data_IF_197953550723
#
_entry.id   IF_197953550723
#
_cell.length_a   1.000
_cell.length_b   1.000
_cell.length_c   1.000
_cell.angle_alpha   90.00
_cell.angle_beta   90.00
_cell.angle_gamma   90.00
#
_symmetry.space_group_name_H-M   'P 1'
#
loop_
_entity.id
_entity.type
_entity.pdbx_description
1 polymer ?
#
# COMPACT_ATOMS: atom_id res chain seq x y z
N UNK A 1 -20.70 -40.05 55.76
CA UNK A 1 -19.03 -39.75 55.47
C UNK A 1 -18.85 -39.45 54.53
N UNK A 2 -18.53 -38.37 54.39
CA UNK A 2 -17.95 -37.47 54.98
C UNK A 2 -16.44 -36.66 54.19
N UNK A 3 -17.19 -35.98 53.34
CA UNK A 3 -16.15 -35.07 52.02
C UNK A 3 -15.51 -33.67 52.48
N UNK A 4 -14.15 -34.34 52.45
CA UNK A 4 -13.17 -32.74 53.00
C UNK A 4 -13.76 -31.98 52.47
N UNK A 5 -13.64 -30.44 52.70
CA UNK A 5 -13.50 -29.51 51.81
C UNK A 5 -11.82 -28.94 52.38
N UNK A 6 -10.59 -29.01 51.41
CA UNK A 6 -10.04 -28.53 51.72
C UNK A 6 -9.71 -27.25 51.23
N UNK A 7 -9.62 -26.07 52.33
CA UNK A 7 -9.13 -24.72 52.14
C UNK A 7 -8.14 -24.60 51.95
N UNK A 8 -7.27 -23.96 50.62
CA UNK A 8 -6.67 -23.74 50.25
C UNK A 8 -5.93 -22.00 50.75
N UNK A 9 -5.11 -21.95 51.73
CA UNK A 9 -4.67 -20.59 52.35
C UNK A 9 -3.70 -20.14 51.42
N UNK A 10 -4.31 -18.63 50.48
CA UNK A 10 -3.12 -18.25 49.77
C UNK A 10 -1.99 -17.23 50.77
N UNK A 11 -1.06 -17.68 50.99
CA UNK A 11 0.11 -16.78 51.48
C UNK A 11 0.66 -15.93 50.43
N UNK A 12 -0.02 -14.66 50.98
CA UNK A 12 0.38 -13.21 50.36
C UNK A 12 1.85 -12.69 51.10
N UNK A 13 2.77 -13.22 50.04
CA UNK A 13 3.67 -12.56 49.89
C UNK A 13 4.23 -11.42 49.82
N UNK A 14 3.93 -10.05 50.05
CA UNK A 14 4.07 -8.83 49.94
C UNK A 14 5.71 -8.50 49.91
N UNK A 15 6.17 -8.50 48.55
CA UNK A 15 7.29 -8.06 47.89
C UNK A 15 7.22 -6.92 47.74
N UNK A 16 7.60 -6.04 48.46
CA UNK A 16 7.69 -4.57 48.20
C UNK A 16 8.81 -4.50 46.92
N UNK A 17 7.86 -4.41 46.30
CA UNK A 17 8.58 -3.63 44.97
C UNK A 17 8.98 -2.31 45.27
N UNK A 18 9.96 -2.24 45.68
CA UNK A 18 10.79 -0.61 45.13
C UNK A 18 10.82 0.00 44.14
N UNK A 19 10.04 0.91 43.44
CA UNK A 19 9.52 1.34 42.00
C UNK A 19 10.88 2.68 42.33
N UNK A 20 12.05 2.18 42.09
CA UNK A 20 12.83 3.19 41.92
C UNK A 20 11.88 4.63 41.30
N UNK A 21 11.80 5.36 41.99
CA UNK A 21 10.86 6.89 41.22
C UNK A 21 12.00 7.37 40.62
N UNK A 22 12.16 7.38 39.21
CA UNK A 22 13.18 7.87 38.31
C UNK A 22 13.02 9.49 38.29
N UNK A 23 13.91 9.89 37.96
CA UNK A 23 13.65 11.84 38.12
C UNK A 23 13.11 11.73 36.99
N UNK A 24 12.61 13.27 36.73
CA UNK A 24 11.95 13.96 35.77
C UNK A 24 12.92 14.18 34.34
N UNK A 25 12.07 13.36 33.22
CA UNK A 25 12.92 13.01 31.86
C UNK A 25 12.54 13.76 31.09
N UNK A 26 13.72 14.32 30.42
CA UNK A 26 13.05 15.09 28.79
C UNK A 26 13.37 14.59 28.01
N UNK A 27 12.10 14.70 26.54
CA UNK A 27 12.62 13.97 25.40
C UNK A 27 11.79 14.80 24.52
N UNK A 28 13.05 14.81 23.19
CA UNK A 28 13.03 15.50 21.80
C UNK A 28 13.46 14.46 21.44
N UNK A 29 13.29 15.07 19.89
CA UNK A 29 13.34 14.44 18.50
C UNK A 29 14.36 15.18 17.59
N UNK A 30 15.51 14.41 17.16
CA UNK A 30 16.17 15.51 16.12
C UNK A 30 16.19 14.72 14.98
N UNK A 31 15.85 15.62 13.37
CA UNK A 31 15.60 15.22 12.29
C UNK A 31 16.80 15.48 11.96
N UNK A 32 17.30 15.07 9.73
CA UNK A 32 18.41 14.87 9.31
C UNK A 32 18.94 15.98 9.61
N UNK A 33 18.66 17.36 9.19
CA UNK A 33 19.09 18.34 9.51
C UNK A 33 19.85 18.71 11.16
N UNK A 34 19.47 17.90 12.10
CA UNK A 34 19.87 18.40 13.06
C UNK A 34 19.25 19.60 13.96
N UNK A 35 17.46 19.77 13.28
CA UNK A 35 16.92 20.42 13.69
C UNK A 35 16.00 19.96 14.72
N UNK A 36 15.93 20.24 16.57
CA UNK A 36 15.24 19.75 17.65
C UNK A 36 13.96 20.12 17.65
N UNK A 37 13.35 19.19 18.10
CA UNK A 37 11.54 18.98 17.99
C UNK A 37 11.53 18.92 19.39
N UNK A 38 10.09 19.29 20.50
CA UNK A 38 9.70 18.73 21.15
C UNK A 38 8.98 17.41 21.24
N UNK A 39 9.10 16.14 22.09
CA UNK A 39 8.78 14.63 21.71
C UNK A 39 7.44 14.89 21.09
N UNK A 40 6.38 15.88 21.44
CA UNK A 40 5.25 16.09 21.70
C UNK A 40 4.86 17.05 19.99
N UNK A 41 5.54 17.44 19.41
CA UNK A 41 5.55 17.66 18.16
C UNK A 41 6.56 17.18 17.11
N UNK A 42 6.73 15.77 17.47
CA UNK A 42 7.49 14.84 16.48
C UNK A 42 6.55 13.71 15.96
N UNK A 43 7.06 13.77 14.84
CA UNK A 43 6.15 12.32 13.90
C UNK A 43 6.92 12.19 13.00
N UNK A 44 7.25 10.73 13.26
CA UNK A 44 7.65 9.77 11.69
C UNK A 44 7.46 9.68 10.71
N UNK A 45 8.24 9.58 9.79
CA UNK A 45 7.97 9.40 8.49
C UNK A 45 8.89 8.27 8.02
N UNK A 46 7.76 7.58 7.01
CA UNK A 46 8.01 6.41 6.02
C UNK A 46 9.34 6.62 5.70
N UNK A 47 10.46 5.72 5.42
CA UNK A 47 11.05 6.40 4.47
C UNK A 47 11.24 6.09 3.14
N UNK A 48 11.85 7.06 2.62
CA UNK A 48 11.91 6.94 1.16
C UNK A 48 13.54 7.10 0.03
N UNK A 49 14.36 7.04 1.23
CA UNK A 49 15.54 6.94 1.02
C UNK A 49 16.43 5.43 1.68
N UNK A 50 16.90 5.48 0.59
CA UNK A 50 17.72 3.80 0.58
C UNK A 50 18.83 4.03 1.92
N UNK A 51 19.14 2.57 2.30
CA UNK A 51 20.32 2.51 3.70
C UNK A 51 21.33 3.15 3.44
N UNK A 52 21.79 3.74 4.57
CA UNK A 52 23.08 4.54 4.34
C UNK A 52 23.58 4.14 5.51
N UNK A 53 25.45 4.27 5.51
CA UNK A 53 25.90 4.56 6.51
C UNK A 53 25.85 5.78 7.91
N UNK A 54 25.54 5.79 9.23
CA UNK A 54 25.28 6.75 9.50
C UNK A 54 26.79 7.49 9.72
N UNK A 55 26.95 8.63 10.18
CA UNK A 55 27.86 9.52 10.95
C UNK A 55 28.45 8.89 12.41
N UNK A 56 29.53 8.76 12.72
CA UNK A 56 29.84 7.96 13.75
C UNK A 56 30.32 9.03 15.00
N UNK A 57 29.48 10.16 15.05
CA UNK A 57 29.83 11.10 15.54
C UNK A 57 27.97 11.81 15.74
N UNK A 58 27.26 11.48 16.61
CA UNK A 58 25.86 12.14 17.05
C UNK A 58 25.24 13.28 16.49
N UNK A 59 26.31 14.23 16.94
CA UNK A 59 26.55 16.00 16.32
C UNK A 59 26.52 16.08 15.21
N UNK A 60 26.80 14.76 14.15
CA UNK A 60 26.39 15.61 12.75
C UNK A 60 25.51 14.79 12.22
N UNK A 61 24.48 16.18 11.57
CA UNK A 61 23.64 15.61 10.64
C UNK A 61 23.43 14.44 9.80
N UNK A 62 22.65 13.49 10.17
CA UNK A 62 22.47 12.39 9.29
C UNK A 62 22.15 12.49 7.83
N UNK A 63 21.68 13.64 7.59
CA UNK A 63 20.63 14.11 6.25
C UNK A 63 20.03 13.10 5.82
N UNK A 64 19.18 11.99 6.41
CA UNK A 64 18.09 11.34 6.03
C UNK A 64 17.00 12.30 6.61
N UNK A 65 15.82 12.36 5.45
CA UNK A 65 15.09 13.20 5.74
C UNK A 65 13.39 12.83 6.70
N UNK A 66 13.59 11.40 6.55
CA UNK A 66 12.46 10.96 7.47
C UNK A 66 12.92 10.09 8.94
N UNK A 67 14.57 9.74 8.94
CA UNK A 67 14.79 9.46 10.25
C UNK A 67 14.63 10.24 11.31
N UNK A 68 14.42 9.84 12.52
CA UNK A 68 14.65 10.77 13.59
C UNK A 68 15.85 9.92 14.54
N UNK A 69 16.72 11.04 15.46
CA UNK A 69 17.25 10.42 16.90
C UNK A 69 16.14 10.95 17.96
N UNK A 70 16.25 10.02 18.87
CA UNK A 70 15.38 10.22 20.20
C UNK A 70 16.19 10.51 21.02
N UNK A 71 16.43 12.34 21.49
CA UNK A 71 17.02 12.25 22.58
C UNK A 71 16.17 12.29 24.03
N UNK A 72 16.89 11.82 25.15
CA UNK A 72 16.94 11.53 26.68
C UNK A 72 17.86 12.36 27.35
N UNK A 73 17.05 13.78 28.01
CA UNK A 73 17.85 14.46 29.18
C UNK A 73 17.15 14.33 30.36
N UNK A 74 18.39 14.28 31.55
CA UNK A 74 17.96 14.58 32.74
C UNK A 74 19.06 14.37 33.67
N UNK A 75 19.31 14.30 35.08
CA UNK A 75 20.20 13.76 35.89
C UNK A 75 20.93 12.65 35.30
N UNK A 76 22.04 12.60 35.42
CA UNK A 76 22.76 11.28 35.08
C UNK A 76 22.80 9.57 35.39
N UNK A 77 22.28 9.64 36.52
CA UNK A 77 21.84 8.90 37.21
C UNK A 77 20.29 8.27 36.73
N UNK A 78 19.42 8.69 36.17
CA UNK A 78 18.08 8.79 35.55
C UNK A 78 18.28 8.40 34.35
N UNK A 79 19.58 8.82 33.38
CA UNK A 79 19.63 8.40 32.12
C UNK A 79 19.69 6.90 31.80
N UNK A 80 18.59 6.24 31.01
CA UNK A 80 19.44 4.73 30.17
C UNK A 80 20.25 4.68 29.57
N UNK A 81 20.98 3.51 29.56
CA UNK A 81 21.89 3.22 28.38
C UNK A 81 21.24 2.85 27.31
N UNK A 82 20.00 1.98 27.55
CA UNK A 82 19.31 1.32 26.07
C UNK A 82 17.85 1.54 26.05
N UNK A 83 17.38 1.66 25.04
CA UNK A 83 16.22 1.99 25.03
C UNK A 83 15.65 1.10 23.94
N UNK A 84 14.02 0.74 24.46
CA UNK A 84 13.23 -0.07 23.28
C UNK A 84 12.51 0.75 22.11
N UNK A 85 12.19 0.28 21.26
CA UNK A 85 11.20 0.89 20.34
C UNK A 85 10.17 0.29 19.67
N UNK A 86 9.26 0.35 20.09
CA UNK A 86 7.91 -0.47 19.34
C UNK A 86 7.48 -0.16 18.10
N UNK A 87 6.93 -0.59 17.31
CA UNK A 87 5.88 -0.02 16.01
C UNK A 87 4.59 -0.95 16.00
N UNK A 88 3.19 0.20 16.09
CA UNK A 88 2.57 0.00 16.17
C UNK A 88 1.70 0.30 15.09
N UNK A 89 0.53 -0.57 14.43
CA UNK A 89 -0.11 -0.25 13.14
C UNK A 89 -1.17 0.78 13.26
N UNK A 90 -2.24 1.24 12.85
CA UNK A 90 -2.83 2.37 12.50
C UNK A 90 -3.94 1.86 13.86
N UNK A 91 -3.99 0.29 13.91
CA UNK A 91 -5.28 0.24 14.76
C UNK A 91 -4.37 -0.46 16.35
N UNK A 92 -3.29 -0.33 16.36
CA UNK A 92 -2.20 -0.52 17.47
C UNK A 92 -2.48 -1.86 17.51
N UNK A 93 -2.15 -2.53 16.59
CA UNK A 93 -1.30 -3.94 16.70
C UNK A 93 0.05 -4.02 16.61
N UNK A 94 0.93 -4.65 17.43
CA UNK A 94 2.16 -4.61 17.12
C UNK A 94 2.74 -4.87 15.95
N UNK A 95 3.96 -4.51 15.30
CA UNK A 95 4.29 -4.40 13.80
C UNK A 95 5.55 -5.05 14.10
N UNK A 96 6.71 -4.49 15.09
CA UNK A 96 7.82 -4.70 14.93
C UNK A 96 8.49 -4.39 16.30
N UNK A 97 9.78 -4.40 16.55
CA UNK A 97 10.55 -3.73 18.35
C UNK A 97 12.06 -3.71 17.78
N UNK A 98 12.49 -2.73 18.46
CA UNK A 98 13.81 -2.66 18.08
C UNK A 98 14.47 -2.25 19.64
N UNK A 99 15.20 -4.09 19.99
CA UNK A 99 15.50 -4.22 21.55
C UNK A 99 16.57 -3.44 21.86
N UNK A 100 17.26 -2.74 23.20
CA UNK A 100 18.22 -2.92 23.69
C UNK A 100 18.91 -1.47 22.36
N UNK A 101 18.18 -0.54 22.47
CA UNK A 101 18.56 1.00 21.42
C UNK A 101 20.32 1.15 21.89
N UNK A 102 21.53 1.03 21.12
CA UNK A 102 22.60 1.89 22.00
C UNK A 102 22.05 3.37 22.68
N UNK A 103 22.19 4.01 23.51
CA UNK A 103 22.31 5.38 23.80
C UNK A 103 23.61 6.12 23.84
N UNK A 104 24.47 6.82 22.88
CA UNK A 104 25.14 7.92 23.02
C UNK A 104 24.98 9.02 23.76
N UNK A 105 26.28 9.70 24.30
CA UNK A 105 26.23 11.02 24.88
C UNK A 105 26.18 12.25 23.62
N UNK A 106 25.22 12.97 23.79
CA UNK A 106 25.11 14.13 22.99
C UNK A 106 25.19 15.43 23.46
N UNK A 107 25.36 16.70 23.25
CA UNK A 107 25.23 18.08 23.75
C UNK A 107 23.84 18.24 23.85
N UNK A 108 22.61 18.53 25.12
CA UNK A 108 22.06 18.79 25.02
C UNK A 108 21.23 19.68 24.15
N UNK A 109 20.00 19.89 23.60
CA UNK A 109 19.08 20.63 22.70
C UNK A 109 18.90 21.48 23.34
N UNK A 110 18.86 23.06 22.62
CA UNK A 110 18.67 24.01 23.20
C UNK A 110 16.70 23.84 23.81
N UNK A 111 17.01 24.78 24.85
CA UNK A 111 15.86 24.49 25.90
C UNK A 111 15.84 23.33 26.98
N UNK A 112 16.52 22.36 26.92
CA UNK A 112 16.84 21.69 28.39
C UNK A 112 17.37 22.56 29.59
N UNK A 113 16.80 21.92 30.65
CA UNK A 113 17.21 23.00 31.68
C UNK A 113 18.64 22.08 32.10
N UNK A 114 19.05 23.62 32.63
CA UNK A 114 20.67 23.69 32.83
C UNK A 114 20.87 21.87 34.15
N UNK A 115 22.28 21.89 34.27
CA UNK A 115 22.01 20.36 34.28
C UNK A 115 21.75 19.27 33.86
N UNK A 116 21.11 19.23 33.18
CA UNK A 116 20.74 18.08 32.40
C UNK A 116 22.12 17.33 31.47
N UNK A 117 22.51 16.14 31.50
CA UNK A 117 23.38 15.50 30.25
C UNK A 117 22.07 14.59 29.66
N UNK A 118 22.76 14.73 28.15
CA UNK A 118 21.65 14.47 26.95
C UNK A 118 22.44 13.13 26.61
N UNK A 119 21.58 11.72 26.30
CA UNK A 119 22.03 11.09 25.39
C UNK A 119 20.98 10.70 23.86
N UNK A 120 21.55 9.89 23.12
CA UNK A 120 20.77 9.94 22.02
C UNK A 120 21.00 9.03 21.18
N UNK A 121 19.50 8.08 20.33
CA UNK A 121 19.48 7.17 19.06
C UNK A 121 20.06 7.12 18.12
N UNK A 122 21.08 6.20 17.77
CA UNK A 122 21.25 6.40 15.93
C UNK A 122 19.74 6.93 15.46
N UNK A 123 19.79 7.43 13.83
CA UNK A 123 18.81 7.36 13.30
C UNK A 123 17.98 6.52 13.71
N UNK A 124 16.06 6.51 13.72
CA UNK A 124 15.64 5.35 13.69
C UNK A 124 14.88 5.71 12.77
N UNK A 125 15.02 4.51 11.69
CA UNK A 125 14.15 4.84 10.65
C UNK A 125 12.60 3.71 10.76
N UNK A 126 11.92 3.80 10.00
CA UNK A 126 10.77 3.58 9.99
C UNK A 126 9.97 3.17 8.97
N UNK A 127 10.29 1.99 8.15
CA UNK A 127 10.07 1.54 7.18
C UNK A 127 8.64 0.48 6.36
N UNK A 128 8.16 0.72 5.27
CA UNK A 128 7.57 -0.20 4.68
C UNK A 128 7.50 -1.65 4.66
N UNK A 129 8.61 -2.29 4.43
CA UNK A 129 8.97 -3.79 4.20
C UNK A 129 9.88 -3.84 5.05
N UNK A 130 10.03 -5.25 4.87
CA UNK A 130 10.89 -5.98 5.66
C UNK A 130 12.13 -6.14 4.88
N UNK A 131 13.02 -6.18 3.52
CA UNK A 131 13.86 -5.41 2.74
C UNK A 131 14.81 -4.57 3.60
N UNK A 132 13.89 -3.52 3.48
CA UNK A 132 14.90 -2.38 4.44
C UNK A 132 14.94 -2.36 5.73
N UNK A 133 14.06 -3.30 6.50
CA UNK A 133 14.11 -3.45 8.04
C UNK A 133 15.23 -4.12 8.83
N UNK A 134 15.79 -5.25 7.35
CA UNK A 134 16.60 -6.31 8.17
C UNK A 134 18.32 -5.92 7.21
N UNK A 135 17.88 -4.52 6.04
CA UNK A 135 19.47 -4.21 5.63
C UNK A 135 20.64 -4.41 6.43
N UNK A 136 21.32 -4.81 6.43
CA UNK A 136 22.61 -5.16 6.90
C UNK A 136 23.09 -3.52 7.65
N UNK A 137 22.95 -2.64 7.01
CA UNK A 137 23.55 -1.52 7.10
C UNK A 137 22.57 -0.98 8.66
N UNK A 138 21.53 -1.04 8.40
CA UNK A 138 20.45 -0.23 9.59
C UNK A 138 19.32 -1.62 10.35
N UNK A 139 19.80 -2.54 10.19
CA UNK A 139 18.92 -3.70 11.47
C UNK A 139 18.72 -3.00 12.50
N UNK A 140 20.03 -2.44 13.30
CA UNK A 140 19.67 -2.21 14.64
C UNK A 140 19.26 -0.76 14.75
N UNK A 141 18.51 -0.17 13.77
CA UNK A 141 17.33 1.20 13.82
C UNK A 141 16.94 1.25 12.66
N UNK A 142 16.36 0.22 12.09
CA UNK A 142 14.95 0.68 11.10
C UNK A 142 14.13 -0.55 11.42
N UNK A 143 12.81 -0.11 11.38
CA UNK A 143 11.80 -1.35 11.82
C UNK A 143 10.57 -1.13 11.00
N UNK A 144 9.96 -2.18 11.02
CA UNK A 144 8.73 -1.85 9.86
C UNK A 144 7.42 -1.13 10.86
N UNK A 145 7.29 -0.03 9.75
CA UNK A 145 6.21 1.03 10.61
C UNK A 145 4.93 1.34 9.08
N UNK A 146 4.15 1.45 9.62
CA UNK A 146 2.59 1.93 9.04
C UNK A 146 2.15 2.86 8.92
N UNK A 147 1.66 3.92 7.85
CA UNK A 147 1.29 4.91 7.91
C UNK A 147 -0.33 5.28 8.99
N UNK A 148 -0.44 6.24 9.66
CA UNK A 148 -1.01 6.15 10.89
C UNK A 148 -0.94 5.53 12.24
N UNK A 149 0.06 4.67 12.23
CA UNK A 149 0.93 3.82 12.96
C UNK A 149 1.39 4.35 14.04
N UNK A 150 2.42 4.17 15.19
CA UNK A 150 2.81 5.00 16.19
C UNK A 150 4.21 4.00 16.23
N UNK A 151 5.55 4.87 16.87
CA UNK A 151 6.37 4.19 17.70
C UNK A 151 6.04 4.56 19.00
N UNK A 152 6.37 3.87 19.62
CA UNK A 152 6.29 3.67 21.27
C UNK A 152 7.84 3.42 21.93
N UNK A 153 8.38 4.80 22.62
CA UNK A 153 9.77 4.32 23.04
C UNK A 153 9.64 4.26 24.74
N UNK A 154 10.43 2.96 24.92
CA UNK A 154 10.70 2.56 26.03
C UNK A 154 11.59 2.63 26.91
N UNK A 155 12.11 2.98 28.32
CA UNK A 155 13.07 2.00 28.84
C UNK A 155 13.26 0.62 29.01
N UNK A 156 14.49 0.19 28.44
CA UNK A 156 14.96 -0.72 28.30
C UNK A 156 14.20 -1.69 29.54
N UNK A 157 13.90 -2.71 30.01
CA UNK A 157 12.70 -3.42 30.73
C UNK A 157 11.85 -2.89 31.52
N UNK A 158 11.68 -1.63 30.88
CA UNK A 158 10.62 -0.63 31.70
C UNK A 158 9.53 -0.05 30.93
N UNK A 159 8.93 0.81 31.44
CA UNK A 159 7.66 1.81 31.16
C UNK A 159 8.06 2.57 29.80
N UNK A 160 6.33 3.29 29.12
CA UNK A 160 7.06 3.80 28.10
C UNK A 160 7.36 5.41 28.84
N UNK A 161 8.10 5.42 27.65
CA UNK A 161 8.38 7.09 27.64
C UNK A 161 7.87 8.09 27.34
N UNK A 162 7.69 7.66 25.52
CA UNK A 162 6.85 8.31 25.03
C UNK A 162 6.04 7.64 23.71
N UNK A 163 4.90 8.77 22.97
CA UNK A 163 4.87 7.63 21.24
C UNK A 163 4.81 8.80 20.97
N UNK A 164 5.48 8.48 19.19
CA UNK A 164 5.99 9.50 18.10
C UNK A 164 4.74 8.78 16.95
N UNK A 165 3.86 9.61 16.78
CA UNK A 165 2.97 8.76 15.15
C UNK A 165 3.71 9.04 14.24
N UNK A 166 3.42 8.07 12.94
CA UNK A 166 3.91 7.39 11.71
C UNK A 166 3.09 8.39 10.87
N UNK A 167 3.77 9.77 10.27
CA UNK A 167 2.69 10.26 9.25
C UNK A 167 3.31 10.55 8.67
N UNK A 168 2.40 10.98 7.05
CA UNK A 168 3.56 11.29 5.70
C UNK A 168 5.02 11.64 5.78
N UNK A 169 5.58 12.19 4.72
CA UNK A 169 6.42 13.38 4.49
C UNK A 169 6.47 14.63 5.63
N UNK A 170 6.80 14.75 6.39
CA UNK A 170 7.64 16.41 7.24
C UNK A 170 7.67 17.50 6.14
N UNK A 171 8.60 17.03 5.25
CA UNK A 171 8.78 18.10 4.46
C UNK A 171 8.68 18.18 2.79
N UNK A 172 7.57 18.83 2.14
CA UNK A 172 7.45 18.47 1.14
C UNK A 172 7.57 20.10 0.81
N UNK A 173 7.34 20.18 -0.89
CA UNK A 173 7.07 21.81 -1.52
C UNK A 173 5.95 22.63 -1.07
N UNK A 174 4.50 21.70 -0.49
CA UNK A 174 3.25 21.88 -0.48
C UNK A 174 3.44 21.66 1.10
N UNK A 175 3.80 21.71 2.06
CA UNK A 175 4.28 21.84 3.12
C UNK A 175 4.30 20.12 4.10
N UNK A 176 3.93 20.03 5.24
CA UNK A 176 3.99 19.24 6.11
C UNK A 176 2.99 17.57 5.68
N UNK A 177 2.80 16.74 5.41
CA UNK A 177 1.74 15.24 4.58
C UNK A 177 1.52 14.95 5.93
N UNK A 178 0.92 15.04 6.55
CA UNK A 178 0.02 14.18 7.69
C UNK A 178 -0.69 12.69 7.32
N UNK A 179 -1.64 12.90 6.78
CA UNK A 179 -2.00 11.59 6.34
C UNK A 179 -3.31 11.85 5.48
N UNK A 180 -2.93 11.83 4.15
CA UNK A 180 -4.27 11.34 2.98
C UNK A 180 -5.07 10.41 2.65
N UNK A 181 -6.17 10.05 3.08
CA UNK A 181 -7.05 9.01 2.64
C UNK A 181 -7.83 9.10 1.23
N UNK A 182 -7.86 7.60 0.28
CA UNK A 182 -8.56 7.53 -0.73
C UNK A 182 -9.20 6.36 -0.66
N UNK A 183 -10.51 6.38 -0.99
CA UNK A 183 -11.33 5.19 -0.83
C UNK A 183 -11.17 4.70 -2.35
N UNK A 184 -11.02 3.42 -2.34
CA UNK A 184 -10.76 2.28 -3.10
C UNK A 184 -11.92 1.14 -3.49
N UNK A 185 -12.38 1.46 -4.67
CA UNK A 185 -13.35 0.20 -5.09
C UNK A 185 -12.91 -0.71 -5.60
N UNK A 186 -12.66 -2.07 -5.56
CA UNK A 186 -12.28 -2.68 -6.59
C UNK A 186 -13.49 -3.73 -7.57
N UNK A 187 -13.48 -3.60 -8.73
CA UNK A 187 -14.40 -4.51 -9.59
C UNK A 187 -13.64 -5.36 -10.10
N UNK A 188 -14.20 -6.80 -9.88
CA UNK A 188 -13.54 -7.99 -10.34
C UNK A 188 -14.67 -8.71 -11.76
N UNK A 189 -14.13 -8.35 -12.72
CA UNK A 189 -15.30 -9.00 -13.74
C UNK A 189 -14.56 -10.12 -14.06
N UNK A 190 -15.82 -11.13 -14.26
CA UNK A 190 -15.93 -12.34 -14.55
C UNK A 190 -14.96 -12.73 -15.93
N UNK A 191 -14.76 -13.99 -16.50
CA UNK A 191 -14.10 -14.04 -17.98
C UNK A 191 -15.43 -14.51 -18.53
N UNK A 192 -16.68 -15.03 -18.03
CA UNK A 192 -17.57 -15.13 -19.04
C UNK A 192 -19.06 -14.62 -17.62
N UNK A 193 -20.14 -14.60 -18.05
CA UNK A 193 -21.30 -14.82 -17.25
C UNK A 193 -21.28 -15.61 -16.58
N UNK A 194 -21.40 -16.07 -15.15
CA UNK A 194 -21.70 -16.63 -14.27
C UNK A 194 -20.61 -17.55 -14.16
N UNK A 195 -19.03 -17.16 -14.79
CA UNK A 195 -17.70 -17.97 -15.36
C UNK A 195 -16.96 -18.12 -13.89
N UNK A 196 -15.64 -18.12 -13.98
CA UNK A 196 -14.66 -17.90 -13.04
C UNK A 196 -14.34 -16.67 -12.64
N UNK A 197 -13.97 -16.39 -11.59
CA UNK A 197 -12.84 -15.38 -11.13
C UNK A 197 -12.11 -14.77 -11.72
N UNK A 198 -11.64 -13.81 -12.21
CA UNK A 198 -10.15 -13.43 -12.95
C UNK A 198 -8.69 -13.94 -12.11
N UNK A 199 -9.22 -13.88 -10.72
CA UNK A 199 -7.71 -14.43 -9.42
C UNK A 199 -8.57 -15.04 -8.51
N UNK A 200 -7.74 -16.44 -8.19
CA UNK A 200 -8.40 -16.82 -6.63
C UNK A 200 -9.66 -17.57 -7.07
N UNK A 201 -9.79 -17.88 -7.71
CA UNK A 201 -10.46 -19.45 -8.55
C UNK A 201 -12.17 -19.11 -8.17
N UNK A 202 -12.11 -18.77 -6.19
CA UNK A 202 -13.69 -18.63 -5.36
C UNK A 202 -13.44 -17.33 -4.81
N UNK A 203 -14.83 -16.85 -4.55
CA UNK A 203 -15.03 -14.81 -4.16
C UNK A 203 -14.31 -14.84 -2.77
N UNK A 204 -14.33 -15.62 -2.00
CA UNK A 204 -13.39 -15.71 -0.92
C UNK A 204 -11.59 -15.79 -1.18
N UNK A 205 -10.97 -16.28 -1.73
CA UNK A 205 -9.58 -16.10 -2.19
C UNK A 205 -9.44 -14.83 -3.32
N UNK A 206 -10.23 -14.69 -4.03
CA UNK A 206 -10.63 -13.32 -4.45
C UNK A 206 -10.21 -12.09 -3.84
N UNK A 207 -11.40 -12.02 -3.03
CA UNK A 207 -11.31 -11.16 -1.95
C UNK A 207 -9.84 -11.17 -0.86
N UNK A 208 -9.67 -12.02 -0.73
CA UNK A 208 -8.06 -12.10 0.13
C UNK A 208 -7.01 -11.63 -0.79
N UNK A 209 -6.98 -12.18 -2.20
CA UNK A 209 -6.01 -11.89 -3.52
C UNK A 209 -6.25 -10.05 -2.75
N UNK A 210 -7.33 -9.38 -3.62
CA UNK A 210 -7.44 -8.13 -3.52
C UNK A 210 -7.31 -7.48 -2.26
N UNK A 211 -7.18 -7.48 -0.86
CA UNK A 211 -6.72 -7.62 0.19
C UNK A 211 -5.86 -7.61 0.49
N UNK A 212 -4.85 -8.19 -0.19
CA UNK A 212 -3.53 -8.58 -0.02
C UNK A 212 -2.53 -7.66 -0.84
N UNK A 213 -3.30 -7.13 -2.20
CA UNK A 213 -2.72 -6.04 -2.91
C UNK A 213 -3.26 -4.90 -2.01
N UNK A 214 -4.16 -4.30 -1.41
CA UNK A 214 -4.28 -3.22 -0.93
C UNK A 214 -3.21 -2.80 0.06
N UNK A 215 -2.83 -4.21 0.54
CA UNK A 215 -1.89 -3.85 1.89
C UNK A 215 -0.69 -3.57 1.03
N UNK A 216 -0.02 -3.81 0.01
CA UNK A 216 1.40 -4.04 -0.60
C UNK A 216 1.46 -2.71 -1.03
N UNK A 217 -0.31 -1.88 -1.79
CA UNK A 217 -0.53 -0.21 -2.38
C UNK A 217 -0.31 0.33 -1.10
N UNK A 218 -0.80 0.21 -0.25
CA UNK A 218 -0.88 0.93 0.96
C UNK A 218 0.74 1.36 1.82
N UNK A 219 1.57 0.61 1.74
CA UNK A 219 2.90 0.22 2.34
C UNK A 219 3.28 1.23 0.76
N UNK A 220 3.93 0.59 -0.27
CA UNK A 220 4.10 1.40 -1.39
C UNK A 220 3.76 3.18 -1.51
N UNK A 221 2.42 3.60 -0.98
CA UNK A 221 1.86 4.69 -1.11
C UNK A 221 2.01 5.42 0.19
N UNK A 222 2.51 5.05 1.34
CA UNK A 222 2.52 5.50 2.37
C UNK A 222 3.63 6.02 3.09
N UNK A 223 5.43 6.05 2.50
CA UNK A 223 5.84 6.72 1.86
C UNK A 223 5.57 8.28 1.66
N UNK A 224 4.60 8.56 0.86
CA UNK A 224 3.59 9.43 0.21
C UNK A 224 3.19 10.25 0.85
N UNK A 225 2.47 9.53 2.42
CA UNK A 225 1.84 10.01 2.84
C UNK A 225 0.22 9.69 2.38
N UNK A 226 0.03 8.62 1.36
CA UNK A 226 -0.90 8.10 0.93
C UNK A 226 -1.37 6.63 1.54
N UNK A 227 -2.94 6.85 2.28
CA UNK A 227 -3.80 5.47 2.45
C UNK A 227 -4.57 5.08 2.02
N UNK A 228 -4.98 4.20 1.57
CA UNK A 228 -6.40 3.30 0.83
C UNK A 228 -7.23 2.92 2.21
N UNK A 229 -7.17 3.00 3.67
CA UNK A 229 -7.51 2.85 4.05
C UNK A 229 -7.11 1.17 4.42
N UNK A 230 -8.18 0.39 5.56
CA UNK A 230 -7.79 -0.99 6.54
C UNK A 230 -7.98 -2.11 5.04
N UNK A 231 -7.47 -3.25 4.65
CA UNK A 231 -8.01 -4.37 4.09
C UNK A 231 -9.19 -4.68 4.31
N UNK A 232 -9.41 -4.48 5.68
CA UNK A 232 -10.79 -5.28 5.91
C UNK A 232 -11.44 -4.49 5.48
N UNK A 233 -11.75 -3.14 4.99
CA UNK A 233 -12.64 -2.17 4.73
C UNK A 233 -12.74 -2.09 3.05
N UNK A 234 -11.64 -2.82 2.63
CA UNK A 234 -12.28 -2.55 1.41
C UNK A 234 -13.66 -3.30 0.26
N UNK A 235 -13.77 -2.54 -0.16
CA UNK A 235 -15.46 -2.85 -1.33
C UNK A 235 -14.52 -3.56 -2.41
N UNK A 236 -15.23 -4.75 -2.72
CA UNK A 236 -15.10 -5.53 -3.53
C UNK A 236 -16.28 -5.81 -3.88
N UNK A 237 -16.36 -5.91 -5.69
CA UNK A 237 -17.58 -6.12 -6.33
C UNK A 237 -17.37 -7.00 -7.21
N UNK A 238 -18.13 -8.18 -7.11
CA UNK A 238 -17.91 -8.86 -8.38
C UNK A 238 -18.88 -8.54 -9.38
N UNK A 239 -18.36 -8.82 -10.27
CA UNK A 239 -19.40 -8.62 -11.98
C UNK A 239 -19.22 -9.30 -12.62
N UNK A 240 -20.54 -9.63 -13.33
CA UNK A 240 -20.68 -10.52 -14.81
C UNK A 240 -19.80 -9.27 -15.90
N UNK A 241 -19.25 -9.96 -16.88
CA UNK A 241 -18.78 -9.22 -18.10
C UNK A 241 -20.02 -8.41 -18.61
N UNK A 242 -20.07 -7.58 -19.40
CA UNK A 242 -21.19 -6.90 -20.54
C UNK A 242 -21.58 -7.54 -21.12
N UNK A 243 -22.24 -8.08 -21.80
CA UNK A 243 -23.34 -8.80 -23.14
C UNK A 243 -21.74 -8.78 -24.11
N UNK A 244 -21.16 -9.09 -24.83
CA UNK A 244 -20.51 -9.14 -26.28
C UNK A 244 -21.03 -8.23 -27.18
N UNK A 245 -20.33 -6.77 -27.41
CA UNK A 245 -21.26 -6.16 -27.81
C UNK A 245 -19.96 -5.43 -28.86
N UNK A 246 -18.58 -5.57 -28.79
CA UNK A 246 -17.51 -5.21 -29.56
C UNK A 246 -17.06 -6.47 -30.59
N UNK A 247 -16.84 -6.13 -31.93
CA UNK A 247 -16.26 -7.29 -32.71
C UNK A 247 -14.88 -6.89 -32.75
N UNK A 248 -13.87 -7.32 -32.71
CA UNK A 248 -12.52 -7.04 -33.13
C UNK A 248 -11.88 -7.84 -33.90
N UNK A 249 -11.51 -7.12 -35.25
CA UNK A 249 -11.24 -7.30 -36.89
C UNK A 249 -10.16 -7.89 -36.53
N UNK A 250 -9.02 -8.38 -36.94
CA UNK A 250 -7.87 -8.65 -36.69
C UNK A 250 -7.03 -8.47 -36.04
N UNK A 251 -7.59 -9.24 -34.54
CA UNK A 251 -7.36 -9.38 -33.57
C UNK A 251 -5.84 -10.34 -33.09
N UNK A 252 -4.80 -10.19 -32.69
CA UNK A 252 -3.28 -10.42 -32.50
C UNK A 252 -2.51 -10.44 -33.98
N UNK A 253 -3.17 -10.89 -35.41
CA UNK A 253 -1.67 -11.23 -36.45
C UNK A 253 -2.42 -9.78 -37.27
N UNK A 254 -3.33 -9.61 -37.63
CA UNK A 254 -3.95 -8.23 -38.16
C UNK A 254 -3.44 -8.89 -39.83
N UNK A 255 -3.46 -9.92 -40.34
CA UNK A 255 -3.64 -10.67 -41.70
C UNK A 255 -4.55 -10.19 -42.44
N UNK A 256 -4.00 -9.91 -43.81
CA UNK A 256 -5.08 -9.77 -44.68
C UNK A 256 -6.06 -11.24 -45.03
N UNK A 257 -7.56 -10.60 -45.53
CA UNK A 257 -8.69 -11.96 -45.03
C UNK A 257 -8.53 -13.23 -46.36
N UNK A 258 -8.55 -14.11 -45.62
CA UNK A 258 -8.77 -15.09 -46.83
C UNK A 258 -9.17 -15.61 -47.71
N UNK A 259 -11.07 -14.48 -47.74
CA UNK A 259 -11.93 -14.52 -47.83
C UNK A 259 -12.75 -15.45 -46.98
N UNK A 260 -14.05 -15.79 -47.44
CA UNK A 260 -15.03 -16.02 -46.59
C UNK A 260 -16.49 -15.39 -45.73
N UNK A 261 -17.01 -15.23 -44.64
CA UNK A 261 -18.44 -14.67 -44.49
C UNK A 261 -18.21 -14.45 -42.94
N UNK A 262 -18.20 -13.01 -42.56
CA UNK A 262 -18.24 -13.36 -41.00
C UNK A 262 -19.98 -13.36 -40.52
N UNK A 263 -20.37 -14.32 -39.74
CA UNK A 263 -21.79 -14.32 -39.49
C UNK A 263 -21.75 -14.30 -37.72
N UNK A 264 -23.23 -13.18 -38.00
CA UNK A 264 -23.51 -12.84 -36.23
C UNK A 264 -24.75 -12.57 -35.94
N UNK A 265 -25.03 -12.75 -34.84
CA UNK A 265 -26.39 -11.80 -34.32
C UNK A 265 -26.25 -10.73 -33.96
N UNK A 266 -26.90 -9.86 -34.04
CA UNK A 266 -26.80 -8.57 -33.65
C UNK A 266 -27.81 -8.12 -32.94
N UNK A 267 -28.52 -8.24 -31.47
CA UNK A 267 -29.79 -8.01 -30.92
C UNK A 267 -30.37 -9.41 -31.35
N UNK A 268 -30.31 -10.14 -31.41
CA UNK A 268 -31.17 -11.49 -31.99
C UNK A 268 -31.50 -11.57 -33.65
N UNK A 269 -30.68 -10.07 -34.24
CA UNK A 269 -31.12 -10.43 -35.90
C UNK A 269 -29.81 -10.75 -36.66
N UNK A 270 -29.76 -11.97 -37.70
CA UNK A 270 -28.81 -12.52 -38.01
C UNK A 270 -28.07 -11.33 -39.11
N UNK A 271 -26.82 -11.18 -39.47
CA UNK A 271 -26.03 -10.19 -39.95
C UNK A 271 -25.11 -10.92 -40.88
N UNK A 272 -24.92 -10.94 -42.35
CA UNK A 272 -23.89 -11.69 -42.56
C UNK A 272 -23.24 -10.69 -43.72
N UNK A 273 -21.73 -10.88 -43.84
CA UNK A 273 -21.15 -9.90 -44.45
C UNK A 273 -20.36 -10.29 -44.94
N UNK A 274 -20.17 -10.94 -46.42
CA UNK A 274 -19.28 -11.63 -47.35
C UNK A 274 -17.40 -10.76 -47.35
N UNK A 275 -16.69 -11.56 -47.01
CA UNK A 275 -15.29 -10.96 -46.73
C UNK A 275 -14.55 -11.54 -48.11
N UNK A 276 -13.98 -10.46 -49.06
CA UNK A 276 -13.22 -10.65 -50.19
C UNK A 276 -11.85 -11.38 -49.37
N UNK A 277 -10.92 -12.24 -50.53
CA UNK A 277 -9.46 -12.77 -50.14
C UNK A 277 -8.93 -11.14 -50.21
N UNK A 278 -7.93 -10.93 -49.42
CA UNK A 278 -7.15 -9.49 -49.57
C UNK A 278 -7.79 -8.55 -48.61
N UNK A 279 -8.64 -8.62 -48.05
CA UNK A 279 -8.86 -7.66 -47.41
C UNK A 279 -8.86 -6.83 -46.04
N UNK A 280 -7.75 -5.95 -45.86
CA UNK A 280 -7.15 -5.64 -44.63
C UNK A 280 -8.41 -5.49 -43.24
N UNK A 281 -7.58 -5.83 -42.16
CA UNK A 281 -8.72 -5.57 -41.11
C UNK A 281 -9.51 -4.37 -41.03
N UNK A 282 -9.30 -3.11 -41.59
CA UNK A 282 -9.74 -2.36 -41.33
C UNK A 282 -11.21 -1.89 -42.56
N UNK A 283 -10.37 -2.50 -43.66
CA UNK A 283 -11.61 -2.26 -44.99
C UNK A 283 -12.85 -3.55 -44.00
N UNK A 284 -12.22 -4.74 -43.78
CA UNK A 284 -13.17 -6.29 -43.77
C UNK A 284 -14.01 -5.41 -42.84
N UNK A 285 -13.78 -4.51 -41.19
CA UNK A 285 -14.17 -4.08 -40.26
C UNK A 285 -15.63 -3.18 -41.07
N UNK A 286 -14.70 -1.93 -41.80
CA UNK A 286 -16.14 -1.22 -42.17
C UNK A 286 -17.14 -1.99 -43.20
N UNK A 287 -16.94 -3.31 -43.94
CA UNK A 287 -17.85 -3.74 -44.72
C UNK A 287 -18.90 -4.19 -43.50
N UNK A 288 -18.39 -4.64 -42.79
CA UNK A 288 -18.82 -4.79 -41.64
C UNK A 288 -20.13 -4.43 -40.72
N UNK A 289 -19.74 -3.36 -40.25
CA UNK A 289 -20.19 -2.19 -40.29
C UNK A 289 -21.56 -1.30 -41.11
N UNK A 290 -21.28 -1.68 -41.94
CA UNK A 290 -22.36 -1.33 -43.31
C UNK A 290 -23.35 -2.41 -43.33
N UNK A 291 -23.11 -3.51 -43.08
CA UNK A 291 -24.11 -4.00 -42.98
C UNK A 291 -24.83 -4.29 -41.36
N UNK A 292 -24.18 -4.22 -40.41
CA UNK A 292 -24.80 -3.85 -39.16
C UNK A 292 -25.81 -2.36 -39.06
N UNK A 293 -25.31 -1.34 -39.98
CA UNK A 293 -25.83 -0.11 -40.32
C UNK A 293 -27.26 -0.63 -41.49
N UNK A 294 -27.41 -1.13 -42.18
CA UNK A 294 -28.31 -1.56 -43.35
C UNK A 294 -29.49 -2.42 -42.01
N UNK A 295 -28.93 -3.17 -41.42
CA UNK A 295 -29.72 -4.08 -40.27
C UNK A 295 -30.13 -2.75 -39.13
N UNK A 296 -30.20 -1.73 -39.01
CA UNK A 296 -30.84 -0.91 -38.17
C UNK A 296 -29.75 -0.66 -37.22
N UNK A 297 -28.46 -0.74 -36.69
CA UNK A 297 -27.75 -0.70 -36.12
C UNK A 297 -27.03 0.68 -35.88
N UNK A 298 -26.53 1.18 -34.79
CA UNK A 298 -25.59 2.30 -34.91
C UNK A 298 -23.79 1.68 -34.78
N UNK A 299 -22.85 1.87 -35.62
CA UNK A 299 -21.41 1.23 -35.45
C UNK A 299 -21.06 2.51 -35.51
N UNK A 300 -20.12 2.55 -33.98
CA UNK A 300 -18.56 2.92 -33.96
C UNK A 300 -17.58 2.27 -34.60
N UNK A 301 -16.65 2.65 -35.07
CA UNK A 301 -15.37 2.18 -35.32
C UNK A 301 -13.92 2.69 -34.60
N UNK A 302 -13.47 1.95 -33.87
CA UNK A 302 -12.09 2.05 -33.65
C UNK A 302 -10.88 1.77 -34.51
N UNK A 303 -9.92 2.06 -35.09
CA UNK A 303 -8.29 1.64 -35.41
C UNK A 303 -7.66 1.47 -34.80
N UNK A 304 -6.80 0.23 -34.32
CA UNK A 304 -5.84 0.29 -33.28
C UNK A 304 -4.67 0.17 -34.41
N UNK A 305 -3.52 1.12 -33.58
CA UNK A 305 -2.08 0.52 -34.45
C UNK A 305 -1.72 -0.37 -35.00
N UNK A 306 -0.73 -0.70 -35.38
CA UNK A 306 -0.01 -2.33 -36.04
C UNK A 306 0.57 -2.61 -34.50
N UNK A 307 0.39 -3.82 -34.50
CA UNK A 307 1.47 -4.73 -33.10
C UNK A 307 2.53 -5.09 -33.48
N UNK A 308 2.66 -5.79 -34.32
CA UNK A 308 3.91 -6.05 -35.35
C UNK A 308 4.80 -5.76 -36.78
N UNK A 309 5.75 -6.23 -37.01
CA UNK A 309 6.37 -5.94 -38.28
C UNK A 309 5.13 -7.23 -39.05
N UNK A 310 5.09 -6.53 -40.77
CA UNK A 310 4.14 -7.41 -41.76
C UNK A 310 2.64 -7.55 -41.33
N UNK A 311 2.35 -7.22 -39.90
CA UNK A 311 1.16 -6.79 -39.98
C UNK A 311 0.34 -5.25 -40.10
N UNK A 312 -1.19 -5.35 -40.08
CA UNK A 312 -1.75 -4.64 -40.41
C UNK A 312 -2.07 -4.21 -38.87
N UNK A 313 -2.99 -2.82 -38.30
CA UNK A 313 -3.69 -2.62 -37.30
C UNK A 313 -5.04 -3.23 -37.23
N UNK A 314 -5.49 -3.53 -36.28
CA UNK A 314 -7.06 -3.94 -36.19
C UNK A 314 -8.17 -3.39 -36.26
N UNK A 315 -9.32 -3.66 -36.12
CA UNK A 315 -9.84 -3.02 -36.02
C UNK A 315 -11.33 -3.15 -35.24
N UNK A 316 -11.53 -2.56 -34.12
CA UNK A 316 -12.89 -2.73 -33.44
C UNK A 316 -14.28 -2.00 -33.74
N UNK A 317 -15.45 -2.73 -33.24
CA UNK A 317 -16.60 -2.21 -33.81
C UNK A 317 -17.57 -2.74 -32.26
N UNK A 318 -17.97 -1.53 -32.03
CA UNK A 318 -19.26 -0.93 -30.88
C UNK A 318 -20.22 -0.91 -31.34
N UNK A 319 -21.18 -2.20 -31.47
CA UNK A 319 -22.63 -2.26 -31.77
C UNK A 319 -23.36 -1.45 -30.85
N UNK A 320 -24.51 -0.46 -31.42
CA UNK A 320 -25.46 -0.14 -30.51
C UNK A 320 -26.97 -0.27 -31.15
N UNK A 321 -28.18 -0.31 -30.49
CA UNK A 321 -29.41 -0.15 -30.86
C UNK A 321 -29.84 1.21 -31.46
N UNK A 322 -30.70 1.70 -32.24
CA UNK A 322 -31.29 2.92 -32.18
C UNK A 322 -31.54 3.36 -30.61
N UNK A 323 -31.33 4.33 -30.35
CA UNK A 323 -31.14 5.40 -28.67
C UNK A 323 -30.07 4.83 -27.87
N UNK A 324 -29.15 4.29 -28.56
CA UNK A 324 -27.55 4.06 -28.15
C UNK A 324 -27.12 3.29 -27.09
N UNK A 325 -28.45 2.36 -26.54
CA UNK A 325 -27.29 0.89 -25.57
C UNK A 325 -26.97 -0.30 -26.72
N UNK A 326 -26.28 -0.75 -25.79
CA UNK A 326 -24.97 -1.72 -26.55
C UNK A 326 -26.00 -3.00 -27.16
N UNK A 327 -25.64 -3.14 -28.36
CA UNK A 327 -26.28 -4.31 -28.74
C UNK A 327 -25.49 -5.63 -28.41
N UNK A 328 -26.21 -7.08 -28.19
CA UNK A 328 -25.39 -8.00 -28.15
C UNK A 328 -24.82 -8.45 -29.43
N UNK A 329 -24.12 -8.86 -29.27
CA UNK A 329 -23.61 -9.98 -30.41
C UNK A 329 -23.29 -11.17 -30.31
N UNK A 330 -23.52 -12.06 -30.85
CA UNK A 330 -23.34 -13.71 -30.91
C UNK A 330 -22.72 -14.61 -32.32
N UNK A 331 -22.05 -15.13 -32.20
CA UNK A 331 -21.29 -15.85 -33.17
C UNK A 331 -22.50 -16.43 -33.96
N UNK A 332 -22.88 -16.67 -35.02
CA UNK A 332 -23.97 -17.34 -36.20
C UNK A 332 -23.31 -18.85 -35.78
N UNK A 333 -22.96 -19.51 -35.00
CA UNK A 333 -22.46 -21.07 -35.10
C UNK A 333 -22.43 -21.24 -36.65
N UNK A 334 -21.34 -22.15 -37.08
CA UNK A 334 -20.97 -22.88 -38.39
C UNK A 334 -21.83 -23.30 -38.32
#
# INVERSE_FOLDING_TARGET
MGRVVQLLALVSCLGSSSTAQAGPIDLWAIDGRNHSLSIGAAQASLQRSVPARQPADPSVPHGDPDALRYVIGGATTDLPSLLDIASLSADGRPLAWLSGVPLQPLPCPNGAPSGHTCVVTPPIRAVADEIDARHPLVRGRSLLAELGGALVLRRHGAGELATVRVTGPRRTEIGPIERYRAKLRIIMVRLAPGGALPVGGDRAKAGAVARAALGRVNALWGSCGISFGPPAELVIELSDPPPPHLLAVGCGHGLPASGGAIRLRAAGKPVTTIIDPGMVPAEAARRVATSLEQAGFVVQISDNPRMTAGAFGSTDLSVRRPGGSLATLEPLGT
#
